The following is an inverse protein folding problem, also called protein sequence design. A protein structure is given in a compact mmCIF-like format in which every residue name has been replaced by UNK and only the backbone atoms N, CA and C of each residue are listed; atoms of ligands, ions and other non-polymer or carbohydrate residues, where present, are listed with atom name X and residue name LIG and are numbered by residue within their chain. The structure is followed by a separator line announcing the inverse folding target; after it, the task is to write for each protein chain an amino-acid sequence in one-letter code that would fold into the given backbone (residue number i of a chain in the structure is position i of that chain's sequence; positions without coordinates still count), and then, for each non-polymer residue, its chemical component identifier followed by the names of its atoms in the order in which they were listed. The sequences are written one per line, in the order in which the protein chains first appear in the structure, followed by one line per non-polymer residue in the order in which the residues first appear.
data_IF_741350504276
#
_entry.id   IF_741350504276
#
_cell.length_a   1.000
_cell.length_b   1.000
_cell.length_c   1.000
_cell.angle_alpha   90.00
_cell.angle_beta   90.00
_cell.angle_gamma   90.00
#
_symmetry.space_group_name_H-M   'P 1'
#
loop_
_entity.id
_entity.type
_entity.pdbx_description
1 polymer ?
#
# COMPACT_ATOMS: atom_id res chain seq x y z
N UNK A 1 10.86 2.51 3.40
CA UNK A 1 10.00 3.58 3.87
C UNK A 1 9.75 3.00 5.01
N UNK A 2 10.06 4.15 5.94
CA UNK A 2 9.64 3.68 7.80
C UNK A 2 8.47 5.66 7.60
N UNK A 3 7.31 5.20 8.44
CA UNK A 3 6.59 6.28 8.92
C UNK A 3 6.39 6.51 10.21
N UNK A 4 6.72 7.48 10.95
CA UNK A 4 6.24 7.11 12.36
C UNK A 4 5.47 8.44 12.68
N UNK A 5 5.15 9.17 11.96
CA UNK A 5 4.30 10.52 12.15
C UNK A 5 3.16 10.71 10.48
N UNK A 6 3.10 11.84 10.32
CA UNK A 6 2.19 11.88 9.22
C UNK A 6 3.16 12.10 7.56
N UNK A 7 2.55 11.07 6.83
CA UNK A 7 3.14 11.66 5.46
C UNK A 7 1.69 11.67 4.23
N UNK A 8 1.74 12.72 3.40
CA UNK A 8 0.51 12.85 2.29
C UNK A 8 1.23 13.34 1.31
N UNK A 9 0.01 12.65 0.14
CA UNK A 9 0.26 13.06 -1.03
C UNK A 9 0.58 11.76 -1.89
N UNK A 10 1.46 11.68 -2.78
CA UNK A 10 1.83 11.20 -3.51
C UNK A 10 2.89 9.84 -3.28
N UNK A 11 3.33 9.09 -2.81
CA UNK A 11 4.02 8.07 -2.00
C UNK A 11 4.02 6.67 -2.99
N UNK A 12 5.93 6.50 -3.54
CA UNK A 12 6.06 6.11 -4.42
C UNK A 12 7.20 4.64 -3.44
N UNK A 13 6.96 3.81 -2.78
CA UNK A 13 7.87 3.00 -2.44
C UNK A 13 8.05 1.49 -2.90
N UNK A 14 9.22 1.35 -3.15
CA UNK A 14 9.67 0.13 -4.18
C UNK A 14 9.62 -1.03 -3.42
N UNK A 15 10.15 -0.98 -2.25
CA UNK A 15 10.46 -2.44 -1.72
C UNK A 15 9.31 -2.31 -0.49
N UNK A 16 9.88 -2.26 1.05
CA UNK A 16 9.15 -2.51 1.65
C UNK A 16 8.83 -1.18 2.66
N UNK A 17 6.76 -0.51 2.50
CA UNK A 17 6.43 0.49 3.25
C UNK A 17 6.28 0.04 5.29
N UNK A 18 6.70 0.91 6.03
CA UNK A 18 7.10 0.36 7.49
C UNK A 18 6.13 1.63 7.97
N UNK A 19 5.03 1.55 8.60
CA UNK A 19 3.77 1.82 9.25
C UNK A 19 4.13 1.66 10.71
N UNK A 20 4.65 2.76 11.17
CA UNK A 20 5.04 2.52 12.95
C UNK A 20 3.57 2.83 13.30
N UNK A 21 3.68 2.56 14.84
CA UNK A 21 2.40 2.67 15.80
C UNK A 21 1.93 3.83 16.05
N UNK A 22 2.43 5.38 15.65
CA UNK A 22 2.25 6.61 15.68
C UNK A 22 2.31 7.48 13.50
N UNK A 23 2.34 5.94 13.03
CA UNK A 23 2.58 6.48 11.33
C UNK A 23 0.92 6.82 10.84
N UNK A 24 0.68 7.85 9.70
CA UNK A 24 -1.04 8.16 9.46
C UNK A 24 0.36 8.48 8.15
N UNK A 25 -0.42 7.82 6.74
CA UNK A 25 0.01 7.48 5.46
C UNK A 25 -0.85 7.96 4.60
N UNK A 26 -1.41 9.35 4.38
CA UNK A 26 -2.59 9.43 3.18
C UNK A 26 -2.74 10.07 1.86
N UNK A 27 -3.34 9.35 1.08
CA UNK A 27 -3.21 9.65 -0.62
C UNK A 27 -2.59 8.76 -1.08
N UNK A 28 -1.88 8.70 -2.29
CA UNK A 28 -1.87 7.69 -3.97
C UNK A 28 -0.74 7.20 -3.37
N UNK A 29 -1.03 5.52 -2.35
CA UNK A 29 0.55 5.20 -1.91
C UNK A 29 0.62 4.40 -3.47
N UNK A 30 1.76 3.82 -3.72
CA UNK A 30 2.29 2.65 -4.47
C UNK A 30 3.83 2.25 -3.58
N UNK A 31 3.38 0.96 -3.56
CA UNK A 31 4.26 -0.04 -2.34
C UNK A 31 4.52 -1.39 -3.09
N UNK A 32 5.68 -1.79 -2.97
CA UNK A 32 6.03 -3.29 -3.20
C UNK A 32 5.66 -4.07 -2.02
N UNK A 33 6.07 -4.36 -0.74
CA UNK A 33 5.71 -4.43 0.56
C UNK A 33 4.89 -3.43 1.41
N UNK A 34 4.41 -4.45 2.49
CA UNK A 34 3.79 -3.43 3.51
C UNK A 34 3.91 -4.17 5.06
N UNK A 35 4.09 -3.11 5.76
CA UNK A 35 4.29 -3.47 7.05
C UNK A 35 3.17 -2.57 8.38
N UNK A 36 2.44 -2.62 8.90
CA UNK A 36 1.92 -1.93 9.48
C UNK A 36 1.74 -2.63 11.24
N UNK A 37 2.31 -1.42 11.99
CA UNK A 37 1.88 -1.37 13.52
C UNK A 37 0.52 -1.39 13.83
N UNK A 38 0.33 -1.92 15.54
CA UNK A 38 -1.04 -1.47 15.88
C UNK A 38 -0.82 0.28 15.98
N UNK A 39 -2.07 0.64 15.44
CA UNK A 39 -1.91 2.14 15.99
C UNK A 39 -1.51 2.87 14.45
N UNK A 40 -1.14 2.06 13.66
CA UNK A 40 -0.25 2.57 12.80
C UNK A 40 -2.01 2.93 11.44
N UNK A 41 -2.01 4.18 10.63
CA UNK A 41 -3.10 4.58 9.83
C UNK A 41 -2.34 4.48 8.23
N UNK A 42 -3.33 3.77 7.52
CA UNK A 42 -3.41 4.31 6.36
C UNK A 42 -4.41 4.42 4.91
N UNK A 43 -4.39 5.24 4.57
CA UNK A 43 -6.14 5.65 3.96
C UNK A 43 -5.49 6.42 2.52
N UNK A 44 -6.67 6.34 1.78
CA UNK A 44 -6.62 7.24 0.26
C UNK A 44 -6.68 5.91 -0.91
N UNK A 45 -5.74 6.53 -2.03
CA UNK A 45 -5.91 4.74 -3.13
C UNK A 45 -4.41 4.23 -3.16
N UNK A 46 -4.72 3.05 -2.53
CA UNK A 46 -3.73 2.01 -2.14
C UNK A 46 -3.33 1.07 -3.61
N UNK A 47 -1.94 0.94 -4.42
CA UNK A 47 -1.75 0.68 -5.05
C UNK A 47 -0.54 -0.74 -5.06
N UNK A 48 -0.98 -1.74 -5.29
CA UNK A 48 0.65 -2.96 -4.66
C UNK A 48 1.20 -3.05 -6.24
N UNK A 49 2.24 -2.51 -6.16
CA UNK A 49 3.46 -2.81 -7.14
C UNK A 49 3.66 -4.64 -7.00
N UNK A 50 3.08 -5.42 -7.99
CA UNK A 50 3.60 -6.78 -8.18
C UNK A 50 4.65 -6.64 -9.06
N UNK A 51 5.86 -6.79 -8.69
CA UNK A 51 7.29 -7.03 -9.17
C UNK A 51 6.99 -8.39 -10.46
N UNK A 52 5.98 -9.12 -9.86
CA UNK A 52 5.74 -10.37 -10.84
C UNK A 52 4.84 -10.18 -11.83
N UNK A 53 4.77 -9.52 -12.94
CA UNK A 53 3.58 -9.66 -14.04
C UNK A 53 3.10 -10.83 -14.23
N UNK A 54 2.01 -11.03 -13.70
CA UNK A 54 0.87 -11.77 -14.38
C UNK A 54 -0.59 -11.43 -13.82
N UNK A 55 -0.73 -9.90 -13.93
CA UNK A 55 -2.77 -9.78 -14.32
C UNK A 55 -3.77 -11.10 -14.87
N UNK A 56 -3.42 -11.83 -13.97
CA UNK A 56 -4.82 -12.83 -14.55
C UNK A 56 -6.14 -11.86 -14.26
N UNK A 57 -6.40 -11.79 -15.58
CA UNK A 57 -7.60 -10.97 -15.69
C UNK A 57 -9.00 -11.76 -15.35
N UNK A 58 -9.35 -10.96 -14.33
CA UNK A 58 -10.95 -11.67 -13.58
C UNK A 58 -11.82 -11.41 -14.50
N UNK A 59 -11.73 -12.81 -15.65
CA UNK A 59 -12.45 -13.33 -16.52
C UNK A 59 -13.43 -14.55 -15.92
N UNK A 60 -13.94 -14.54 -14.31
CA UNK A 60 -14.81 -16.23 -14.24
C UNK A 60 -15.07 -15.48 -13.07
N UNK A 61 -16.27 -14.51 -12.85
CA UNK A 61 -17.50 -14.48 -11.97
C UNK A 61 -18.55 -13.56 -12.99
N UNK A 62 -18.94 -14.96 -13.89
CA UNK A 62 -20.22 -15.09 -14.73
C UNK A 62 -20.77 -16.29 -13.44
N UNK A 63 -21.24 -16.07 -12.28
CA UNK A 63 -21.59 -16.86 -11.51
C UNK A 63 -23.25 -17.25 -12.96
N UNK A 64 -23.37 -18.93 -13.02
CA UNK A 64 -24.24 -19.46 -13.77
C UNK A 64 -25.47 -19.71 -13.16
#
# INVERSE_FOLDING_TARGET
MIVEGKAEGELNVNDVLNIKSEGNVNGKIFYGEIQIEEGGKLSGEINHRDKNNKQEEFKDLKVS
#
